data_IF_538313413237
#
_entry.id   IF_538313413237
#
_cell.length_a   1.000
_cell.length_b   1.000
_cell.length_c   1.000
_cell.angle_alpha   90.00
_cell.angle_beta   90.00
_cell.angle_gamma   90.00
#
_symmetry.space_group_name_H-M   'P 1'
#
loop_
_entity.id
_entity.type
_entity.pdbx_description
1 polymer ?
#
# COMPACT_ATOMS: atom_id res chain seq x y z
N UNK A 1 53.78 -32.99 41.54
CA UNK A 1 52.05 -33.52 40.84
C UNK A 1 52.88 -33.79 39.75
N UNK A 2 52.61 -35.43 39.54
CA UNK A 2 52.68 -35.87 37.66
C UNK A 2 51.65 -35.77 37.17
N UNK A 3 51.09 -34.81 36.21
CA UNK A 3 50.03 -35.31 35.39
C UNK A 3 50.32 -36.62 34.50
N UNK A 4 48.96 -37.55 34.92
CA UNK A 4 49.19 -38.76 33.81
C UNK A 4 48.93 -38.65 32.78
N UNK A 5 49.48 -39.53 31.97
CA UNK A 5 49.31 -39.84 30.60
C UNK A 5 48.11 -40.38 30.38
N UNK A 6 46.92 -40.62 31.00
CA UNK A 6 45.43 -40.73 31.01
C UNK A 6 44.72 -39.35 31.17
N UNK A 7 45.46 -38.42 31.66
CA UNK A 7 44.80 -37.16 31.72
C UNK A 7 45.46 -36.17 30.47
N UNK A 8 46.42 -36.68 29.96
CA UNK A 8 47.02 -35.84 28.60
C UNK A 8 45.79 -36.17 27.49
N UNK A 9 46.00 -37.78 27.92
CA UNK A 9 45.01 -38.22 26.68
C UNK A 9 42.96 -37.92 26.29
N UNK A 10 42.78 -37.62 27.85
CA UNK A 10 41.24 -37.31 28.08
C UNK A 10 41.48 -35.95 27.46
N UNK A 11 42.38 -35.00 27.67
CA UNK A 11 42.29 -33.74 27.22
C UNK A 11 42.65 -33.72 25.39
N UNK A 12 43.37 -34.31 24.71
CA UNK A 12 43.43 -34.54 23.73
C UNK A 12 42.04 -35.30 22.61
N UNK A 13 41.54 -35.84 23.51
CA UNK A 13 40.32 -36.68 22.82
C UNK A 13 38.91 -35.40 23.29
N UNK A 14 38.97 -34.81 24.41
CA UNK A 14 37.89 -33.59 24.67
C UNK A 14 38.04 -32.32 23.54
N UNK A 15 39.29 -31.87 23.05
CA UNK A 15 39.68 -30.96 22.49
C UNK A 15 39.47 -31.80 20.97
N UNK A 16 39.31 -32.86 20.43
CA UNK A 16 39.02 -33.28 19.24
C UNK A 16 37.71 -33.34 18.66
N UNK A 17 37.22 -33.76 19.59
CA UNK A 17 35.26 -33.75 20.33
C UNK A 17 34.72 -32.16 19.74
N UNK A 18 35.77 -31.35 20.47
CA UNK A 18 34.80 -30.20 20.44
C UNK A 18 35.59 -29.23 19.05
N UNK A 19 36.91 -29.71 18.64
CA UNK A 19 36.94 -29.05 17.29
C UNK A 19 36.32 -30.11 16.35
N UNK A 20 35.83 -31.29 16.05
CA UNK A 20 35.19 -31.54 15.40
C UNK A 20 33.32 -31.27 15.14
N UNK A 21 32.88 -31.01 16.41
CA UNK A 21 31.34 -30.25 17.04
C UNK A 21 31.91 -29.06 16.52
N UNK A 22 32.87 -28.36 16.63
CA UNK A 22 32.49 -26.74 16.07
C UNK A 22 32.56 -27.00 14.50
N UNK A 23 33.30 -27.41 13.81
CA UNK A 23 33.39 -27.72 12.08
C UNK A 23 32.00 -27.99 12.04
N UNK A 24 31.74 -28.54 13.16
CA UNK A 24 29.94 -29.14 11.84
C UNK A 24 28.96 -28.14 12.24
N UNK A 25 29.00 -27.44 13.63
CA UNK A 25 28.06 -26.17 13.39
C UNK A 25 28.42 -25.24 12.72
N UNK A 26 29.82 -24.98 12.14
CA UNK A 26 30.17 -24.30 11.23
C UNK A 26 29.81 -24.19 9.50
N UNK A 27 29.76 -25.62 9.61
CA UNK A 27 29.30 -26.71 8.45
C UNK A 27 27.63 -26.03 7.74
N UNK A 28 27.25 -26.70 9.24
CA UNK A 28 25.43 -26.27 9.14
C UNK A 28 25.32 -24.85 9.05
N UNK A 29 25.97 -23.62 9.59
CA UNK A 29 26.09 -22.17 9.68
C UNK A 29 25.93 -22.02 8.23
N UNK A 30 26.86 -22.48 7.63
CA UNK A 30 27.53 -22.07 6.15
C UNK A 30 26.45 -22.48 5.52
N UNK A 31 25.56 -23.74 5.30
CA UNK A 31 24.50 -24.63 4.62
C UNK A 31 23.00 -23.73 4.87
N UNK A 32 23.20 -23.41 6.35
CA UNK A 32 21.78 -22.62 6.43
C UNK A 32 21.87 -21.38 6.25
N UNK A 33 23.43 -20.24 6.09
CA UNK A 33 22.98 -19.35 5.53
C UNK A 33 22.76 -19.46 3.82
N UNK A 34 23.56 -20.10 3.37
CA UNK A 34 23.03 -20.57 2.09
C UNK A 34 21.78 -20.76 1.00
N UNK A 35 21.23 -21.89 2.13
CA UNK A 35 19.72 -22.09 1.80
C UNK A 35 18.50 -21.14 2.23
N UNK A 36 19.19 -20.21 3.19
CA UNK A 36 18.18 -18.82 3.89
C UNK A 36 18.56 -17.78 2.34
N UNK A 37 19.52 -17.55 2.01
CA UNK A 37 19.62 -16.77 0.67
C UNK A 37 19.31 -17.41 -0.40
N UNK A 38 19.45 -18.60 -0.77
CA UNK A 38 18.90 -18.94 -1.82
C UNK A 38 17.15 -18.66 -2.00
N UNK A 39 16.44 -19.26 -0.44
CA UNK A 39 15.12 -18.80 -0.89
C UNK A 39 14.96 -17.48 -0.73
N UNK A 40 15.32 -16.16 -0.12
CA UNK A 40 15.51 -15.09 0.09
C UNK A 40 15.12 -14.30 -1.66
N UNK A 41 16.26 -15.27 -2.27
CA UNK A 41 16.40 -14.50 -3.91
C UNK A 41 15.41 -15.56 -4.83
N UNK A 42 15.19 -16.47 -4.53
CA UNK A 42 13.92 -17.27 -4.91
C UNK A 42 12.59 -16.38 -4.67
N UNK A 43 12.58 -15.89 -3.30
CA UNK A 43 11.00 -15.40 -3.17
C UNK A 43 11.29 -13.95 -3.77
N UNK A 44 11.84 -13.55 -4.13
CA UNK A 44 12.56 -11.73 -4.62
C UNK A 44 12.00 -11.91 -5.87
N UNK A 45 12.32 -12.70 -6.68
CA UNK A 45 12.78 -13.49 -7.93
C UNK A 45 11.25 -14.27 -8.41
N UNK A 46 10.18 -14.06 -7.30
CA UNK A 46 8.65 -14.73 -7.97
C UNK A 46 8.83 -15.67 -8.03
N UNK A 47 9.55 -16.63 -7.99
CA UNK A 47 9.42 -18.38 -8.06
C UNK A 47 8.99 -19.19 -6.73
N UNK A 48 8.37 -18.03 -5.69
CA UNK A 48 7.66 -18.90 -4.56
C UNK A 48 6.31 -18.42 -4.97
N UNK A 49 5.71 -18.22 -6.05
CA UNK A 49 4.41 -17.18 -6.21
C UNK A 49 3.20 -18.49 -5.92
N UNK A 50 3.60 -19.31 -5.98
CA UNK A 50 2.85 -21.02 -5.92
C UNK A 50 2.53 -20.81 -4.20
N UNK A 51 3.53 -20.33 -3.51
CA UNK A 51 2.71 -20.54 -2.12
C UNK A 51 2.78 -18.91 -1.44
N UNK A 52 2.81 -17.87 -2.20
CA UNK A 52 2.29 -16.70 -1.68
C UNK A 52 0.92 -16.36 -1.77
N UNK A 53 0.41 -15.30 -1.17
CA UNK A 53 -0.99 -14.56 -1.38
C UNK A 53 -1.29 -14.97 -2.91
N UNK A 54 -2.69 -15.08 -3.19
CA UNK A 54 -3.38 -14.52 -4.30
C UNK A 54 -4.17 -13.28 -4.16
N UNK A 55 -4.90 -12.75 -5.03
CA UNK A 55 -5.96 -11.66 -5.16
C UNK A 55 -7.12 -12.36 -4.25
N UNK A 56 -7.62 -13.73 -4.85
CA UNK A 56 -8.44 -14.17 -4.26
C UNK A 56 -8.89 -14.71 -2.26
N UNK A 57 -7.34 -14.52 -2.07
CA UNK A 57 -7.25 -14.54 -0.40
C UNK A 57 -7.55 -13.03 0.58
N UNK A 58 -7.76 -12.34 -0.46
CA UNK A 58 -7.91 -10.57 0.12
C UNK A 58 -9.58 -10.68 0.47
N UNK A 59 -9.68 -10.30 1.53
CA UNK A 59 -11.11 -9.94 2.07
C UNK A 59 -10.94 -8.00 1.92
N UNK A 60 -11.12 -7.62 0.98
CA UNK A 60 -11.39 -5.92 0.83
C UNK A 60 -12.76 -5.65 0.76
N UNK A 61 -12.96 -4.73 1.42
CA UNK A 61 -14.38 -4.24 1.79
C UNK A 61 -13.63 -2.66 2.08
N UNK A 62 -14.74 -1.86 1.45
CA UNK A 62 -14.89 -0.18 1.33
C UNK A 62 -16.15 0.09 1.80
N UNK A 63 -16.30 1.09 2.47
CA UNK A 63 -17.95 1.98 3.14
C UNK A 63 -17.50 3.19 3.05
N UNK A 64 -18.58 3.57 2.57
CA UNK A 64 -18.61 5.41 3.36
C UNK A 64 -20.03 5.87 3.99
N UNK A 65 -19.42 6.52 5.27
CA UNK A 65 -20.49 7.17 5.81
C UNK A 65 -20.18 8.41 6.26
N UNK A 66 -21.29 9.71 6.32
CA UNK A 66 -21.07 10.65 7.28
C UNK A 66 -19.60 11.46 6.73
N UNK A 67 -19.20 11.48 5.37
CA UNK A 67 -18.13 11.61 5.03
C UNK A 67 -16.87 10.91 5.15
N UNK A 68 -16.84 10.01 5.89
CA UNK A 68 -16.03 9.32 6.28
C UNK A 68 -16.14 8.13 5.03
N UNK A 69 -14.81 7.67 5.17
CA UNK A 69 -14.40 6.75 4.33
C UNK A 69 -13.90 5.46 5.61
N UNK A 70 -14.19 3.83 5.63
CA UNK A 70 -13.78 2.96 6.28
C UNK A 70 -13.69 1.53 4.84
N UNK A 71 -11.91 1.31 5.45
CA UNK A 71 -11.45 0.46 4.20
C UNK A 71 -11.31 -0.26 5.75
N UNK A 72 -11.36 -1.39 5.43
CA UNK A 72 -10.97 -2.88 6.08
C UNK A 72 -10.34 -4.08 5.21
N UNK A 73 -9.09 -4.56 5.34
CA UNK A 73 -8.59 -5.59 4.59
C UNK A 73 -8.36 -6.93 6.00
N UNK A 74 -8.14 -8.10 5.37
CA UNK A 74 -7.61 -9.61 5.07
C UNK A 74 -7.22 -10.45 4.61
N UNK A 75 -5.68 -10.04 4.19
CA UNK A 75 -5.50 -11.08 3.41
C UNK A 75 -4.96 -12.23 4.22
N UNK A 76 -5.43 -14.01 3.70
CA UNK A 76 -5.15 -14.89 4.13
C UNK A 76 -3.64 -14.82 3.28
N UNK A 77 -2.68 -15.95 4.38
CA UNK A 77 -1.40 -16.47 3.30
C UNK A 77 -0.08 -15.84 3.33
N UNK A 78 0.59 -16.05 2.26
CA UNK A 78 1.78 -15.50 1.72
C UNK A 78 2.72 -14.89 2.69
N UNK A 79 2.34 -14.87 4.02
CA UNK A 79 3.09 -14.28 5.28
C UNK A 79 5.14 -14.51 4.63
N UNK A 80 5.56 -16.06 4.65
CA UNK A 80 6.54 -16.24 4.55
C UNK A 80 6.95 -15.69 3.65
N UNK A 81 6.41 -16.00 2.73
CA UNK A 81 7.38 -15.76 1.07
C UNK A 81 7.34 -13.58 1.15
N UNK A 82 6.28 -13.14 1.57
CA UNK A 82 6.46 -11.62 1.34
C UNK A 82 7.84 -11.21 2.68
N UNK A 83 7.46 -12.19 4.12
CA UNK A 83 8.51 -11.84 5.16
C UNK A 83 9.82 -12.30 4.30
N UNK A 84 10.27 -13.25 3.62
CA UNK A 84 11.63 -13.73 2.73
C UNK A 84 12.19 -13.09 1.55
N UNK A 85 10.49 -12.56 0.91
CA UNK A 85 11.14 -11.18 -0.53
C UNK A 85 11.45 -10.00 0.21
N UNK A 86 11.13 -9.57 1.42
CA UNK A 86 11.07 -8.33 2.20
C UNK A 86 10.12 -7.77 1.49
N UNK A 87 9.06 -8.07 1.46
CA UNK A 87 8.01 -7.71 0.69
C UNK A 87 7.01 -6.80 1.69
N UNK A 88 6.30 -5.44 1.23
CA UNK A 88 5.55 -4.25 1.83
C UNK A 88 4.33 -4.79 0.93
N UNK A 89 2.73 -4.66 1.45
CA UNK A 89 1.63 -4.45 1.24
C UNK A 89 0.86 -2.65 1.15
N UNK A 90 0.73 -2.26 0.76
CA UNK A 90 -0.46 -0.89 0.66
C UNK A 90 -1.85 -1.26 0.24
N UNK A 91 -2.00 -0.36 0.49
CA UNK A 91 -3.72 0.58 0.65
C UNK A 91 -3.52 1.79 0.20
N UNK A 92 -3.77 1.99 -1.19
CA UNK A 92 -3.58 3.47 -1.91
C UNK A 92 -5.27 4.14 -2.26
N UNK A 93 -5.16 4.94 -1.55
CA UNK A 93 -6.70 6.11 -1.69
C UNK A 93 -6.31 6.50 -3.36
N UNK A 94 -7.28 6.78 -3.92
CA UNK A 94 -7.28 7.80 -5.07
C UNK A 94 -9.00 8.63 -5.58
N UNK A 95 -8.86 10.13 -5.04
CA UNK A 95 -10.13 10.49 -5.61
C UNK A 95 -10.22 12.04 -6.03
N UNK A 96 -10.56 12.98 -6.56
CA UNK A 96 -10.83 13.82 -6.95
C UNK A 96 -10.97 14.94 -6.48
N UNK A 97 -9.68 15.39 -5.68
CA UNK A 97 -10.03 15.76 -4.45
C UNK A 97 -10.03 17.58 -4.68
N UNK A 98 -9.36 18.30 -5.14
CA UNK A 98 -9.81 19.50 -5.73
C UNK A 98 -9.89 20.43 -7.74
N UNK A 99 -10.48 21.03 -7.41
CA UNK A 99 -10.95 21.69 -8.47
C UNK A 99 -10.45 23.73 -8.57
N UNK A 100 -9.46 23.42 -10.36
CA UNK A 100 -8.97 24.57 -10.49
C UNK A 100 -9.87 26.04 -10.94
N UNK A 101 -9.78 26.94 -10.28
CA UNK A 101 -10.73 28.31 -10.44
C UNK A 101 -9.89 29.25 -10.94
N UNK A 102 -9.63 29.91 -11.66
CA UNK A 102 -8.99 31.46 -12.65
C UNK A 102 -7.99 31.89 -11.65
N UNK A 103 -7.16 30.72 -11.02
CA UNK A 103 -5.89 31.12 -10.56
C UNK A 103 -6.20 30.63 -8.87
N UNK A 104 -6.85 29.95 -8.07
CA UNK A 104 -7.47 29.58 -7.09
C UNK A 104 -7.28 27.85 -7.06
N UNK A 105 -7.57 27.13 -5.79
CA UNK A 105 -7.81 26.00 -5.83
C UNK A 105 -9.66 26.01 -5.00
N UNK A 106 -10.49 25.22 -5.20
CA UNK A 106 -11.63 24.62 -4.31
C UNK A 106 -11.73 23.31 -3.97
N UNK A 107 -11.59 23.44 -2.63
CA UNK A 107 -11.66 21.97 -2.10
C UNK A 107 -13.36 20.88 -2.42
N UNK A 108 -13.14 20.08 -3.33
CA UNK A 108 -14.32 19.03 -3.15
C UNK A 108 -14.16 18.04 -2.40
N UNK A 109 -13.18 17.90 -2.18
CA UNK A 109 -13.07 16.69 -0.87
C UNK A 109 -11.25 16.76 -0.61
N UNK A 110 -10.78 17.03 0.17
CA UNK A 110 -10.10 17.19 1.62
C UNK A 110 -9.66 15.64 2.14
N UNK A 111 -8.74 14.99 2.78
CA UNK A 111 -8.56 14.32 3.44
C UNK A 111 -7.99 14.68 5.08
N UNK A 112 -8.71 14.42 5.82
CA UNK A 112 -8.43 15.16 7.50
C UNK A 112 -8.96 13.94 8.37
N UNK A 113 -7.87 13.54 8.91
CA UNK A 113 -7.85 12.64 10.24
C UNK A 113 -7.77 11.26 9.74
N UNK A 114 -6.78 10.84 8.99
CA UNK A 114 -6.54 9.43 7.98
C UNK A 114 -5.71 9.28 9.96
N UNK A 115 -6.36 8.16 9.84
CA UNK A 115 -6.53 7.14 11.00
C UNK A 115 -6.02 5.94 10.59
N UNK A 116 -5.56 4.78 11.28
CA UNK A 116 -4.55 3.48 10.53
C UNK A 116 -4.72 2.47 11.80
N UNK A 117 -5.01 1.29 12.12
CA UNK A 117 -4.70 0.15 12.47
C UNK A 117 -4.63 -1.07 11.86
N UNK A 118 -3.75 -1.65 12.49
CA UNK A 118 -2.63 -3.20 11.80
C UNK A 118 -3.18 -4.02 12.52
N UNK A 119 -3.38 -4.85 12.18
CA UNK A 119 -3.66 -6.16 12.82
C UNK A 119 -4.09 -6.07 14.01
N UNK A 120 -5.35 -5.12 14.63
CA UNK A 120 -6.45 -4.80 15.32
C UNK A 120 -5.78 -3.78 16.38
N UNK A 121 -4.45 -3.36 16.11
CA UNK A 121 -4.00 -2.38 17.18
C UNK A 121 -4.63 -1.36 17.21
N UNK A 122 -4.45 -0.26 18.30
CA UNK A 122 -5.39 0.95 18.69
C UNK A 122 -4.58 2.11 17.42
N UNK A 123 -5.51 2.43 16.85
CA UNK A 123 -5.82 3.21 15.36
C UNK A 123 -4.21 4.68 15.95
N UNK A 124 -3.86 4.71 14.46
CA UNK A 124 -2.78 5.96 14.33
C UNK A 124 -3.01 7.51 13.77
N UNK A 125 -2.86 8.10 13.66
CA UNK A 125 -3.01 8.91 12.93
C UNK A 125 -1.96 9.39 12.06
N UNK A 126 -2.17 9.31 10.96
CA UNK A 126 -0.52 9.37 9.70
C UNK A 126 -0.72 11.07 9.05
N UNK A 127 -0.18 10.97 9.11
CA UNK A 127 0.33 12.14 7.77
C UNK A 127 0.09 12.00 7.02
N UNK A 128 -0.64 12.85 6.03
CA UNK A 128 -1.07 12.84 4.66
C UNK A 128 0.32 13.17 3.66
N UNK A 129 0.20 11.89 2.80
CA UNK A 129 1.18 12.65 1.53
C UNK A 129 0.57 12.43 0.69
N UNK A 130 0.34 14.03 -0.42
CA UNK A 130 -0.05 13.59 -1.74
C UNK A 130 0.45 13.62 -3.04
N UNK A 131 0.23 13.05 -3.72
CA UNK A 131 0.71 12.69 -4.96
C UNK A 131 -0.53 13.23 -5.78
N UNK A 132 -0.62 14.73 -6.40
CA UNK A 132 -1.52 15.38 -7.24
C UNK A 132 -1.43 15.12 -8.91
N UNK A 133 -2.59 14.43 -9.41
CA UNK A 133 -2.58 14.47 -10.96
C UNK A 133 -3.36 15.32 -11.53
N UNK A 134 -3.07 16.40 -12.36
CA UNK A 134 -3.88 16.82 -12.99
C UNK A 134 -4.58 16.32 -14.11
N UNK A 135 -5.83 16.30 -14.12
CA UNK A 135 -7.18 15.83 -14.96
C UNK A 135 -8.38 17.20 -15.54
N UNK A 136 -8.36 17.23 -16.70
CA UNK A 136 -9.03 17.84 -17.39
C UNK A 136 -10.21 16.81 -17.63
N UNK A 137 -11.15 17.06 -17.68
CA UNK A 137 -12.86 16.58 -17.79
C UNK A 137 -14.13 17.53 -17.78
N UNK A 138 -14.42 16.76 -18.76
CA UNK A 138 -15.55 18.00 -19.62
C UNK A 138 -17.46 17.34 -19.26
N UNK A 139 -18.11 18.08 -19.50
CA UNK A 139 -19.22 17.71 -19.54
C UNK A 139 -20.18 18.55 -20.72
N UNK A 140 -20.44 18.42 -21.37
CA UNK A 140 -20.92 19.25 -23.21
C UNK A 140 -19.89 20.40 -23.12
N UNK A 141 -19.96 21.79 -23.08
CA UNK A 141 -19.28 23.12 -23.64
C UNK A 141 -18.49 23.28 -21.77
N UNK A 142 -18.66 22.77 -20.94
CA UNK A 142 -18.63 22.64 -19.49
C UNK A 142 -17.20 22.19 -19.18
N UNK A 143 -16.21 22.50 -19.27
CA UNK A 143 -14.46 22.00 -18.28
C UNK A 143 -14.37 22.34 -17.04
N UNK A 144 -13.64 21.39 -16.16
CA UNK A 144 -13.44 21.23 -14.91
C UNK A 144 -11.77 20.31 -14.88
N UNK A 145 -10.91 21.36 -14.12
CA UNK A 145 -9.54 20.82 -14.45
C UNK A 145 -9.50 20.51 -13.02
N UNK A 146 -9.00 19.63 -12.71
CA UNK A 146 -9.28 18.66 -11.38
C UNK A 146 -7.69 18.19 -11.17
N UNK A 147 -7.59 18.05 -9.93
CA UNK A 147 -6.31 17.15 -8.94
C UNK A 147 -6.65 16.41 -8.21
N UNK A 148 -6.62 15.48 -8.74
CA UNK A 148 -6.84 13.69 -8.45
C UNK A 148 -5.88 13.39 -7.49
N UNK A 149 -5.95 13.13 -6.32
CA UNK A 149 -4.33 12.64 -5.00
C UNK A 149 -4.60 11.23 -5.23
N UNK A 150 -3.40 10.96 -5.03
CA UNK A 150 -3.11 9.43 -4.65
C UNK A 150 -2.45 9.51 -3.30
N UNK A 151 -2.74 9.02 -2.06
CA UNK A 151 -2.88 8.85 -0.79
C UNK A 151 -2.35 7.04 -0.58
N UNK A 152 -0.77 6.97 -0.89
CA UNK A 152 -0.77 5.49 0.25
C UNK A 152 -0.75 5.43 1.42
N UNK A 153 -1.02 4.45 1.56
CA UNK A 153 -0.35 3.76 3.32
C UNK A 153 -0.09 2.45 2.63
N UNK A 154 1.10 2.55 3.32
CA UNK A 154 2.21 1.17 3.19
C UNK A 154 2.60 0.31 4.47
N UNK A 155 2.49 -1.03 4.71
CA UNK A 155 2.48 -1.68 5.92
C UNK A 155 3.86 -2.85 5.85
N UNK A 156 4.56 -3.31 6.71
CA UNK A 156 5.27 -4.14 6.34
C UNK A 156 4.41 -5.70 6.01
N UNK A 157 5.23 -6.71 5.50
CA UNK A 157 4.53 -8.02 4.85
C UNK A 157 4.08 -8.81 6.53
N UNK A 158 4.37 -8.30 7.34
CA UNK A 158 4.26 -9.28 8.66
C UNK A 158 2.59 -8.74 9.05
N UNK A 159 1.72 -7.55 8.16
CA UNK A 159 0.84 -7.11 8.17
C UNK A 159 -0.53 -8.02 7.81
N UNK A 160 -1.50 -8.73 8.38
CA UNK A 160 -2.40 -9.42 7.33
C UNK A 160 -3.92 -8.85 7.37
N UNK A 161 -4.07 -7.62 8.43
CA UNK A 161 -5.14 -7.42 8.15
C UNK A 161 -4.84 -5.90 8.87
N UNK A 162 -6.22 -4.88 8.28
CA UNK A 162 -6.03 -3.20 8.88
C UNK A 162 -7.75 -3.05 8.53
N UNK A 163 -7.43 -1.68 9.50
CA UNK A 163 -8.76 -0.78 9.18
C UNK A 163 -7.84 0.52 8.99
N UNK A 164 -8.60 0.94 7.48
CA UNK A 164 -7.98 2.45 7.83
C UNK A 164 -9.17 3.41 7.52
N UNK A 165 -9.79 4.65 8.37
CA UNK A 165 -10.67 5.97 8.56
C UNK A 165 -10.19 6.84 7.78
N UNK A 166 -10.81 7.69 7.10
CA UNK A 166 -10.32 8.89 6.81
C UNK A 166 -11.63 9.44 6.70
N UNK A 167 -11.34 10.70 6.97
CA UNK A 167 -12.81 11.71 6.49
C UNK A 167 -12.54 12.66 5.87
N UNK A 168 -13.37 13.17 4.80
CA UNK A 168 -13.13 13.96 3.61
C UNK A 168 -14.53 15.18 4.25
N UNK A 169 -13.50 16.26 4.05
CA UNK A 169 -14.38 17.62 4.05
C UNK A 169 -13.94 18.45 2.59
N UNK A 170 -15.26 19.34 2.97
CA UNK A 170 -15.26 20.44 2.02
C UNK A 170 -15.61 21.71 2.73
N UNK A 171 -15.43 22.72 1.63
CA UNK A 171 -15.85 24.23 2.27
C UNK A 171 -16.82 24.80 1.95
N UNK A 172 -17.08 24.26 0.41
CA UNK A 172 -18.17 24.37 -0.60
C UNK A 172 -18.94 23.80 -1.08
N UNK A 173 -20.51 24.12 -1.38
CA UNK A 173 -21.32 23.63 -1.89
C UNK A 173 -22.31 23.03 -0.88
N UNK A 174 -23.11 22.46 -1.00
CA UNK A 174 -24.01 21.84 -0.50
C UNK A 174 -23.88 20.14 -0.09
N UNK A 175 -23.92 19.70 -0.89
CA UNK A 175 -22.64 17.83 -0.97
C UNK A 175 -22.27 17.79 -2.19
N UNK A 176 -21.20 17.43 -2.61
CA UNK A 176 -20.41 16.62 -3.26
C UNK A 176 -20.21 15.30 -3.65
N UNK A 177 -20.37 14.89 -4.63
CA UNK A 177 -20.69 13.31 -4.66
C UNK A 177 -19.04 12.95 -5.49
N UNK A 178 -18.62 12.41 -4.92
CA UNK A 178 -17.23 11.92 -6.16
C UNK A 178 -16.87 10.17 -5.50
N UNK A 179 -16.04 9.61 -6.31
CA UNK A 179 -15.71 8.58 -6.14
C UNK A 179 -14.30 8.68 -5.67
N UNK A 180 -13.84 7.28 -4.74
CA UNK A 180 -13.08 7.08 -4.19
C UNK A 180 -12.23 5.62 -4.89
N UNK A 181 -11.34 5.47 -5.08
CA UNK A 181 -11.08 3.70 -5.56
C UNK A 181 -10.16 3.64 -4.18
N UNK A 182 -9.92 2.80 -3.75
CA UNK A 182 -9.25 2.08 -2.81
C UNK A 182 -8.21 0.98 -3.77
N UNK A 183 -6.98 1.40 -3.49
CA UNK A 183 -6.34 -0.10 -4.44
C UNK A 183 -5.36 -1.06 -3.23
N UNK A 184 -5.74 -2.00 -3.04
CA UNK A 184 -4.74 -2.71 -2.44
C UNK A 184 -4.00 -3.09 -3.36
N UNK A 185 -2.56 -2.91 -2.39
CA UNK A 185 -1.38 -3.74 -3.64
C UNK A 185 -0.33 -4.46 -3.07
N UNK A 186 -0.72 -5.68 -3.21
CA UNK A 186 0.59 -6.87 -2.88
C UNK A 186 2.11 -6.80 -3.73
N UNK A 187 3.29 -6.63 -2.70
CA UNK A 187 4.36 -6.40 -3.91
C UNK A 187 5.18 -7.74 -4.30
N UNK A 188 4.61 -9.49 -3.77
CA UNK A 188 5.67 -10.38 -3.80
C UNK A 188 4.50 -10.85 -5.43
N UNK A 189 5.09 -11.87 -5.96
CA UNK A 189 4.87 -12.70 -7.16
C UNK A 189 5.53 -12.31 -8.36
N UNK A 190 4.71 -12.83 -9.31
CA UNK A 190 5.55 -12.53 -11.29
C UNK A 190 5.25 -10.68 -11.90
N UNK A 191 4.69 -10.51 -11.21
CA UNK A 191 4.81 -9.01 -11.55
C UNK A 191 4.09 -8.80 -13.00
N UNK A 192 2.83 -9.54 -13.13
CA UNK A 192 2.09 -9.32 -14.56
C UNK A 192 1.41 -7.91 -14.53
N UNK A 193 1.83 -6.54 -14.45
CA UNK A 193 0.87 -5.52 -14.25
C UNK A 193 0.17 -5.23 -15.75
N UNK A 194 -1.04 -5.10 -15.95
CA UNK A 194 -1.63 -3.90 -17.51
C UNK A 194 -1.98 -2.77 -16.58
N UNK A 195 -2.52 -2.09 -17.59
CA UNK A 195 -2.84 -0.90 -17.66
C UNK A 195 -3.93 -0.97 -16.78
N UNK A 196 -3.72 -0.20 -15.59
CA UNK A 196 -5.04 0.39 -14.36
C UNK A 196 -5.55 1.17 -15.19
N UNK A 197 -6.92 1.28 -15.25
CA UNK A 197 -8.08 2.17 -15.78
C UNK A 197 -8.72 2.34 -14.08
N UNK A 198 -9.02 3.46 -13.76
CA UNK A 198 -9.51 4.08 -12.38
C UNK A 198 -10.94 4.60 -12.61
N UNK A 199 -12.21 4.18 -12.89
CA UNK A 199 -13.33 4.97 -13.16
C UNK A 199 -13.90 6.14 -12.24
N UNK A 200 -13.45 7.56 -12.39
CA UNK A 200 -13.60 8.17 -11.43
C UNK A 200 -14.71 9.32 -11.66
N UNK A 201 -15.81 9.78 -10.64
CA UNK A 201 -16.88 10.64 -11.31
C UNK A 201 -16.85 11.92 -9.85
N UNK A 202 -17.21 12.82 -10.23
CA UNK A 202 -17.50 13.97 -10.04
C UNK A 202 -19.36 14.61 -9.69
N UNK A 203 -19.73 15.02 -8.93
CA UNK A 203 -20.75 16.01 -8.67
C UNK A 203 -20.38 16.96 -7.95
N UNK A 204 -20.36 18.27 -8.93
CA UNK A 204 -20.43 19.19 -7.57
C UNK A 204 -21.93 19.62 -7.48
N UNK A 205 -22.06 19.82 -5.98
CA UNK A 205 -23.37 20.17 -5.56
C UNK A 205 -24.11 21.24 -6.09
N UNK A 206 -25.35 22.00 -6.18
CA UNK A 206 -25.65 23.10 -6.69
C UNK A 206 -25.46 24.44 -5.99
N UNK A 207 -24.79 24.56 -5.28
CA UNK A 207 -24.44 25.10 -4.35
C UNK A 207 -22.85 25.50 -4.62
N UNK A 208 -22.32 24.65 -5.14
CA UNK A 208 -20.59 24.96 -5.70
C UNK A 208 -20.70 26.38 -6.34
N UNK A 209 -19.39 26.77 -5.86
CA UNK A 209 -19.25 28.12 -6.57
C UNK A 209 -19.00 28.28 -8.08
N UNK A 210 -18.13 26.95 -8.81
CA UNK A 210 -17.73 27.42 -9.59
C UNK A 210 -18.64 26.12 -10.53
N UNK A 211 -18.99 26.11 -11.24
CA UNK A 211 -20.13 25.03 -12.71
C UNK A 211 -20.75 24.23 -11.43
N UNK A 212 -21.77 24.84 -10.89
CA UNK A 212 -22.61 24.32 -10.07
C UNK A 212 -23.40 23.32 -10.85
N UNK A 213 -23.19 22.02 -10.03
CA UNK A 213 -24.15 20.62 -10.68
C UNK A 213 -23.65 20.11 -11.44
N UNK A 214 -22.32 20.42 -11.98
CA UNK A 214 -21.70 19.81 -13.20
C UNK A 214 -21.32 18.70 -12.52
N UNK A 215 -21.39 17.51 -13.76
CA UNK A 215 -20.90 16.30 -13.14
C UNK A 215 -20.36 15.98 -14.20
N UNK A 216 -19.35 14.72 -14.13
CA UNK A 216 -18.81 13.94 -15.37
C UNK A 216 -17.97 12.86 -14.62
N UNK A 217 -17.70 12.04 -15.42
CA UNK A 217 -17.06 10.66 -15.64
C UNK A 217 -16.29 10.40 -15.88
N UNK A 218 -15.36 10.77 -15.56
CA UNK A 218 -13.93 10.26 -16.17
C UNK A 218 -13.03 9.39 -15.84
N UNK A 219 -11.80 8.26 -16.72
CA UNK A 219 -11.11 7.76 -16.25
C UNK A 219 -9.87 8.08 -16.02
N UNK A 220 -8.96 8.19 -14.95
CA UNK A 220 -7.65 7.93 -14.64
C UNK A 220 -6.94 6.86 -15.33
N UNK A 221 -5.81 6.37 -16.26
CA UNK A 221 -5.58 5.34 -16.61
C UNK A 221 -4.02 5.44 -16.31
N UNK A 222 -3.35 4.42 -15.98
CA UNK A 222 -2.11 4.45 -15.31
C UNK A 222 -1.57 3.66 -16.59
N UNK A 223 -1.10 3.62 -17.72
CA UNK A 223 -0.29 2.57 -18.62
C UNK A 223 0.52 1.64 -17.86
N UNK A 224 0.24 0.38 -18.18
CA UNK A 224 1.68 -0.60 -17.55
C UNK A 224 3.06 0.01 -17.44
N UNK A 225 3.32 0.70 -18.60
CA UNK A 225 4.77 0.82 -18.75
C UNK A 225 5.18 1.87 -17.84
N UNK A 226 4.25 2.28 -17.22
CA UNK A 226 4.11 3.66 -15.88
C UNK A 226 3.97 2.78 -14.49
N UNK A 227 3.36 1.95 -14.49
CA UNK A 227 3.08 1.40 -13.12
C UNK A 227 3.89 1.68 -12.09
N UNK A 228 5.40 0.59 -12.40
CA UNK A 228 6.12 0.57 -11.63
C UNK A 228 6.74 1.82 -10.98
N UNK A 229 6.32 3.06 -12.20
CA UNK A 229 6.65 4.16 -11.67
C UNK A 229 5.97 5.16 -10.39
N UNK A 230 4.58 4.79 -10.64
CA UNK A 230 3.31 5.05 -9.73
C UNK A 230 3.45 4.03 -8.63
N UNK A 231 3.64 2.57 -8.84
CA UNK A 231 3.72 1.91 -7.65
C UNK A 231 4.75 2.77 -6.42
N UNK A 232 6.06 2.58 -7.57
CA UNK A 232 7.17 3.73 -6.48
C UNK A 232 7.38 4.65 -5.94
N UNK A 233 6.31 5.67 -6.89
CA UNK A 233 6.14 6.70 -5.95
C UNK A 233 5.17 6.98 -4.88
N UNK A 234 3.99 5.91 -5.02
CA UNK A 234 2.88 5.33 -4.10
C UNK A 234 3.91 4.79 -2.52
N UNK A 235 4.40 3.83 -3.33
CA UNK A 235 4.91 2.66 -1.70
C UNK A 235 6.28 3.81 -1.44
N UNK A 236 6.87 4.19 -1.72
CA UNK A 236 8.23 5.06 -1.21
C UNK A 236 8.09 6.17 -0.98
N UNK A 237 7.31 6.76 -0.92
CA UNK A 237 6.98 8.74 -0.60
C UNK A 237 7.71 8.59 0.72
N UNK A 238 7.35 7.71 1.76
CA UNK A 238 7.39 7.77 3.34
C UNK A 238 9.07 7.73 3.27
N UNK A 239 9.91 7.02 2.58
CA UNK A 239 10.71 6.45 3.07
C UNK A 239 12.39 6.83 1.99
N UNK A 240 13.47 7.34 2.94
CA UNK A 240 14.26 8.22 2.48
C UNK A 240 15.47 7.55 1.19
N UNK A 241 15.15 6.22 0.76
CA UNK A 241 15.54 5.48 -0.29
C UNK A 241 14.28 4.56 -0.72
N UNK A 242 14.44 4.51 -2.37
CA UNK A 242 14.16 3.21 -2.82
C UNK A 242 13.73 2.09 -2.15
N UNK A 243 12.48 2.15 -1.56
CA UNK A 243 12.38 0.63 -0.28
C UNK A 243 12.21 -0.76 -1.58
N UNK A 244 11.33 -0.54 -2.40
CA UNK A 244 10.61 -1.25 -3.61
C UNK A 244 11.53 -0.93 -4.72
N UNK A 245 12.57 -1.51 -5.24
CA UNK A 245 12.86 -1.46 -6.39
C UNK A 245 12.29 -2.03 -7.61
N UNK A 246 11.88 -3.24 -7.13
CA UNK A 246 10.75 -3.56 -8.70
C UNK A 246 9.77 -4.67 -7.95
N UNK A 247 8.60 -3.88 -7.59
CA UNK A 247 7.35 -4.26 -6.99
C UNK A 247 6.98 -5.58 -8.28
N UNK A 248 6.56 -6.59 -7.60
CA UNK A 248 6.29 -7.52 -8.59
C UNK A 248 5.22 -8.60 -8.09
N UNK A 249 3.97 -7.74 -7.87
CA UNK A 249 2.98 -8.89 -7.43
C UNK A 249 1.51 -8.25 -8.45
N UNK A 250 0.66 -8.00 -7.29
CA UNK A 250 -0.91 -7.73 -7.86
C UNK A 250 -2.00 -6.77 -7.41
N UNK A 251 -2.51 -6.38 -7.53
CA UNK A 251 -3.60 -5.08 -7.45
C UNK A 251 -4.95 -5.96 -6.96
N UNK A 252 -5.49 -5.10 -6.23
CA UNK A 252 -7.10 -5.30 -5.97
C UNK A 252 -7.95 -3.64 -6.05
N UNK A 253 -9.02 -3.28 -7.28
CA UNK A 253 -9.33 -2.30 -6.83
C UNK A 253 -10.84 -2.28 -6.63
N UNK A 254 -11.37 -1.73 -5.51
CA UNK A 254 -12.42 -1.48 -4.94
C UNK A 254 -12.96 0.23 -5.35
N UNK A 255 -14.27 0.63 -5.56
CA UNK A 255 -14.78 1.86 -5.20
C UNK A 255 -15.60 2.18 -4.43
N UNK A 256 -15.75 2.71 -3.63
CA UNK A 256 -16.72 3.73 -3.50
C UNK A 256 -17.13 4.81 -3.63
N UNK A 257 -18.49 5.57 -3.90
CA UNK A 257 -18.91 6.90 -3.74
C UNK A 257 -19.19 7.36 -2.60
N UNK A 258 -18.51 8.25 -2.20
CA UNK A 258 -18.64 9.57 -0.92
C UNK A 258 -19.41 10.89 -1.46
N UNK A 259 -20.07 11.02 -0.73
CA UNK A 259 -21.08 12.45 -0.49
C UNK A 259 -19.99 12.95 0.71
N UNK A 260 -19.94 14.26 0.26
CA UNK A 260 -18.84 15.00 1.00
C UNK A 260 -19.48 16.26 1.19
N UNK A 261 -19.91 16.51 2.50
CA UNK A 261 -20.64 18.04 2.62
C UNK A 261 -19.50 18.78 3.43
N UNK A 262 -19.95 20.23 3.29
CA UNK A 262 -19.35 21.20 4.37
C UNK A 262 -19.89 21.02 5.98
N UNK A 263 -18.92 20.78 6.91
CA UNK A 263 -19.21 21.13 8.37
C UNK A 263 -20.67 22.10 8.32
N UNK A 264 -21.90 21.86 8.97
CA UNK A 264 -22.90 22.69 9.34
C UNK A 264 -22.74 23.57 9.60
N UNK A 265 -22.95 24.45 9.73
CA UNK A 265 -22.55 25.65 10.29
C UNK A 265 -23.59 26.01 11.44
N UNK A 266 -23.07 25.69 12.71
CA UNK A 266 -23.46 26.04 14.00
C UNK A 266 -24.08 27.30 14.13
#
# INVERSE_FOLDING_TARGET
MYISWDEILLFFLTLITLMTMLRKTLAFMVLFILAFWGLQKASSGGYLSAFDASPDNLNLSVQSKDNTVIVKWELQGGSIVRTLAGGRDAVILVYPGWVEDNDSWLVLGDAENLSVALNGESPRNLTIIYHPFQVLVSNGSAQAKLRVFVVPIDFPSTVQSGKIELKLVTYYGTCNNITLDVIYFHSTGKGDYRDLVLPLSVDFGKGFPILPGFRSRFNLTIKASKMLEFLRSAVNAHYPGNWIDEPKGWLVVKKVNVTVCPPETS
#
